data_IF_498570457674
#
_entry.id   IF_498570457674
#
_cell.length_a   1.000
_cell.length_b   1.000
_cell.length_c   1.000
_cell.angle_alpha   90.00
_cell.angle_beta   90.00
_cell.angle_gamma   90.00
#
_symmetry.space_group_name_H-M   'P 1'
#
loop_
_entity.id
_entity.type
_entity.pdbx_description
1 polymer ?
#
# COMPACT_ATOMS: atom_id res chain seq x y z
N UNK A 1 10.40 -5.33 -9.35
CA UNK A 1 9.92 -3.63 -8.74
C UNK A 1 10.43 -2.98 -9.67
N UNK A 2 9.38 -2.16 -10.00
CA UNK A 2 9.40 -1.11 -11.09
C UNK A 2 8.63 0.34 -9.72
N UNK A 3 9.37 1.39 -9.62
CA UNK A 3 9.18 2.60 -8.77
C UNK A 3 9.37 3.69 -9.94
N UNK A 4 8.28 4.12 -10.14
CA UNK A 4 8.19 6.23 -10.75
C UNK A 4 7.68 6.83 -9.69
N UNK A 5 8.24 8.00 -9.86
CA UNK A 5 7.92 9.03 -8.78
C UNK A 5 7.84 10.37 -9.50
N UNK A 6 6.95 11.26 -9.56
CA UNK A 6 6.65 12.82 -10.14
C UNK A 6 6.69 13.57 -8.97
N UNK A 7 7.20 14.37 -9.00
CA UNK A 7 7.05 15.92 -7.49
C UNK A 7 6.99 17.01 -8.22
N UNK A 8 5.88 17.64 -8.25
CA UNK A 8 5.96 19.05 -8.93
C UNK A 8 5.61 20.16 -7.66
N UNK A 9 6.24 20.92 -7.03
CA UNK A 9 6.21 21.84 -5.87
C UNK A 9 6.12 23.43 -6.68
N UNK A 10 5.29 24.16 -6.68
CA UNK A 10 5.09 25.69 -6.62
C UNK A 10 4.84 26.43 -5.43
N UNK A 11 5.71 27.47 -5.11
CA UNK A 11 5.77 28.44 -4.09
C UNK A 11 5.66 30.07 -4.41
N UNK A 12 4.13 30.64 -3.84
CA UNK A 12 3.97 32.03 -4.24
C UNK A 12 3.76 32.82 -3.17
N UNK A 13 4.82 34.03 -3.30
CA UNK A 13 4.59 34.69 -2.16
C UNK A 13 4.09 36.16 -2.27
N UNK A 14 2.57 36.46 -2.01
CA UNK A 14 2.07 37.43 -1.98
C UNK A 14 2.57 38.50 -1.25
N UNK A 15 3.10 40.09 -1.25
CA UNK A 15 3.09 40.78 -0.67
C UNK A 15 4.69 40.07 0.19
N UNK A 16 4.83 41.11 1.66
CA UNK A 16 5.69 40.35 2.65
C UNK A 16 5.48 39.56 3.46
N UNK A 17 4.37 38.92 3.62
CA UNK A 17 3.71 38.18 4.90
C UNK A 17 3.14 37.00 4.29
N UNK A 18 2.46 36.44 3.45
CA UNK A 18 1.62 35.51 2.67
C UNK A 18 2.52 34.69 1.86
N UNK A 19 2.67 33.23 2.13
CA UNK A 19 3.00 32.65 1.36
C UNK A 19 1.88 31.43 1.08
N UNK A 20 2.12 31.23 -0.25
CA UNK A 20 0.98 29.79 -0.72
C UNK A 20 2.47 28.67 -0.99
N UNK A 21 2.24 27.46 -0.87
CA UNK A 21 3.16 25.96 -0.88
C UNK A 21 1.71 25.10 -1.57
N UNK A 22 2.31 24.82 -2.67
CA UNK A 22 1.32 23.75 -3.78
C UNK A 22 2.32 22.56 -3.52
N UNK A 23 2.39 21.40 -3.55
CA UNK A 23 2.44 20.35 -4.04
C UNK A 23 1.53 19.24 -4.59
N UNK A 24 2.32 18.36 -5.72
CA UNK A 24 1.55 17.67 -6.21
C UNK A 24 2.80 16.81 -6.50
N UNK A 25 2.25 15.20 -5.92
CA UNK A 25 2.64 13.93 -6.04
C UNK A 25 2.07 12.44 -6.96
N UNK A 26 3.00 12.44 -7.55
CA UNK A 26 2.17 11.16 -8.65
C UNK A 26 3.29 10.10 -8.04
N UNK A 27 3.06 8.80 -8.03
CA UNK A 27 3.74 7.52 -7.78
C UNK A 27 3.12 6.64 -8.26
N UNK A 28 3.96 5.62 -8.73
CA UNK A 28 3.29 4.24 -9.48
C UNK A 28 4.82 3.32 -8.84
N UNK A 29 4.11 1.86 -8.35
CA UNK A 29 4.73 0.73 -7.53
C UNK A 29 4.12 -0.50 -8.01
N UNK A 30 5.24 -1.24 -9.06
CA UNK A 30 4.61 -2.24 -9.59
C UNK A 30 5.60 -3.28 -8.73
N UNK A 31 5.20 -4.33 -8.23
CA UNK A 31 6.10 -5.41 -7.82
C UNK A 31 5.32 -6.96 -8.09
N UNK A 32 5.74 -7.27 -9.21
CA UNK A 32 5.82 -8.70 -9.66
C UNK A 32 6.52 -10.01 -8.72
N UNK A 33 5.42 -10.54 -8.69
CA UNK A 33 5.97 -12.00 -7.95
C UNK A 33 5.94 -13.16 -8.85
N UNK A 34 6.89 -12.87 -10.22
CA UNK A 34 6.36 -14.38 -11.12
C UNK A 34 6.45 -15.88 -10.86
N UNK A 35 5.93 -16.73 -11.22
CA UNK A 35 5.96 -18.06 -10.80
C UNK A 35 7.14 -19.01 -11.93
N UNK A 36 7.86 -19.32 -10.89
CA UNK A 36 9.00 -20.07 -11.04
C UNK A 36 8.75 -21.50 -12.14
N UNK A 37 7.81 -22.31 -11.88
CA UNK A 37 6.95 -23.31 -12.43
C UNK A 37 5.70 -23.11 -13.00
N UNK A 38 5.08 -24.04 -13.74
CA UNK A 38 3.84 -24.32 -14.11
C UNK A 38 3.34 -25.45 -13.45
N UNK A 39 3.83 -26.26 -13.01
CA UNK A 39 3.60 -27.50 -12.13
C UNK A 39 2.89 -27.11 -10.84
N UNK A 40 1.61 -27.75 -10.27
CA UNK A 40 1.84 -27.77 -8.60
C UNK A 40 2.88 -27.54 -7.54
N UNK A 41 2.79 -26.71 -6.56
CA UNK A 41 3.58 -27.10 -5.43
C UNK A 41 3.71 -28.46 -5.33
N UNK A 42 4.43 -29.28 -4.87
CA UNK A 42 4.84 -30.40 -4.21
C UNK A 42 5.76 -30.70 -3.06
N UNK A 43 5.15 -30.79 -1.98
CA UNK A 43 5.58 -31.15 -0.47
C UNK A 43 6.50 -32.53 -0.06
N UNK A 44 7.20 -32.90 -0.01
CA UNK A 44 7.41 -34.11 0.34
C UNK A 44 8.28 -34.23 1.70
N UNK A 45 7.88 -35.08 2.39
CA UNK A 45 8.65 -34.90 3.48
C UNK A 45 9.42 -36.33 3.56
N UNK A 46 10.48 -35.98 4.55
CA UNK A 46 11.41 -36.90 4.72
C UNK A 46 12.04 -36.90 5.88
N UNK A 47 12.59 -37.99 6.89
CA UNK A 47 13.83 -38.11 8.04
C UNK A 47 14.91 -36.60 7.79
N UNK A 48 14.04 -35.96 8.84
CA UNK A 48 15.14 -34.87 9.31
C UNK A 48 14.40 -33.62 8.47
N UNK A 49 13.25 -33.56 7.59
CA UNK A 49 12.99 -32.42 7.11
C UNK A 49 11.70 -32.67 5.95
N UNK A 50 11.97 -31.49 5.29
CA UNK A 50 10.82 -31.65 3.94
C UNK A 50 11.49 -31.12 2.60
N UNK A 51 11.24 -30.99 1.51
CA UNK A 51 11.75 -30.16 0.44
C UNK A 51 10.38 -30.05 -0.18
N UNK A 52 10.51 -29.13 -1.22
CA UNK A 52 9.25 -28.50 -1.94
C UNK A 52 9.90 -27.78 -3.33
N UNK A 53 9.02 -28.23 -4.68
CA UNK A 53 9.32 -27.99 -5.44
C UNK A 53 7.60 -27.55 -6.32
N UNK A 54 8.05 -27.14 -7.54
CA UNK A 54 7.33 -27.04 -8.90
C UNK A 54 6.97 -25.20 -8.52
N UNK A 55 5.66 -25.06 -8.64
CA UNK A 55 5.59 -23.28 -8.60
C UNK A 55 4.81 -22.84 -6.82
N UNK A 56 5.81 -22.09 -6.56
CA UNK A 56 5.24 -21.59 -4.90
C UNK A 56 4.02 -21.46 -5.09
N UNK A 57 2.94 -22.04 -4.20
CA UNK A 57 1.45 -21.66 -4.46
C UNK A 57 0.51 -20.20 -3.53
N UNK A 58 1.61 -18.76 -3.78
CA UNK A 58 1.58 -17.82 -3.65
C UNK A 58 1.54 -16.96 -4.82
N UNK A 59 2.68 -17.50 -6.34
CA UNK A 59 2.74 -17.39 -7.12
C UNK A 59 1.73 -17.68 -8.70
N UNK A 60 1.22 -16.99 -9.24
CA UNK A 60 2.56 -15.60 -9.44
C UNK A 60 1.27 -14.77 -8.70
N UNK A 61 1.77 -13.38 -8.17
CA UNK A 61 1.19 -12.85 -7.98
C UNK A 61 1.87 -11.33 -7.93
N UNK A 62 1.34 -10.08 -7.42
CA UNK A 62 1.53 -8.96 -8.02
C UNK A 62 0.55 -7.84 -7.34
N UNK A 63 1.62 -6.87 -6.42
CA UNK A 63 0.79 -5.35 -6.35
C UNK A 63 1.30 -4.33 -7.05
N UNK A 64 0.30 -3.76 -7.54
CA UNK A 64 0.69 -2.31 -8.09
C UNK A 64 -0.48 -1.59 -7.42
N UNK A 65 0.52 -0.27 -7.65
CA UNK A 65 -0.12 1.08 -6.61
C UNK A 65 0.23 2.32 -7.38
N UNK A 66 -0.69 2.97 -7.48
CA UNK A 66 -0.54 4.41 -7.92
C UNK A 66 -1.15 5.33 -7.21
N UNK A 67 -0.29 6.09 -6.45
CA UNK A 67 -0.62 7.16 -5.68
C UNK A 67 -0.46 8.38 -5.89
N UNK A 68 -1.53 9.48 -5.65
CA UNK A 68 -1.73 10.79 -5.87
C UNK A 68 -1.86 11.37 -4.70
N UNK A 69 -1.29 12.48 -4.61
CA UNK A 69 -1.40 13.18 -3.17
C UNK A 69 -1.04 15.31 -3.87
N UNK A 70 -1.89 15.86 -3.16
CA UNK A 70 -1.77 17.24 -3.58
C UNK A 70 -2.04 17.75 -1.79
N UNK A 71 -0.64 18.40 -1.95
CA UNK A 71 -0.60 19.38 -0.59
C UNK A 71 -0.83 20.70 -0.61
N UNK A 72 -1.64 21.48 -0.15
CA UNK A 72 -1.94 23.25 -0.20
C UNK A 72 -1.27 23.50 1.25
N UNK A 73 -0.46 23.93 1.21
CA UNK A 73 -0.69 25.27 2.54
C UNK A 73 -0.24 27.06 2.29
N UNK A 74 -0.90 27.43 3.46
CA UNK A 74 -0.92 29.08 3.40
C UNK A 74 -0.30 29.24 4.18
N UNK A 75 0.81 30.10 4.44
CA UNK A 75 1.63 30.61 5.86
C UNK A 75 1.64 32.02 5.90
N UNK A 76 0.92 32.76 7.21
CA UNK A 76 0.59 34.02 7.43
C UNK A 76 1.53 34.80 8.08
N UNK A 77 2.67 35.79 8.32
CA UNK A 77 2.99 36.55 9.41
C UNK A 77 2.63 37.84 9.55
N UNK A 78 2.23 37.71 10.87
CA UNK A 78 1.17 38.92 11.31
C UNK A 78 1.57 39.00 12.74
N UNK A 79 2.74 40.31 12.32
CA UNK A 79 3.14 40.81 13.74
C UNK A 79 3.90 39.99 14.62
N UNK A 80 3.93 39.34 15.79
CA UNK A 80 4.32 38.17 16.50
C UNK A 80 3.67 37.08 16.12
N UNK A 81 2.76 36.49 15.08
CA UNK A 81 2.73 35.50 15.06
C UNK A 81 2.67 34.68 13.21
N UNK A 82 2.84 33.44 13.33
CA UNK A 82 2.71 32.67 12.28
C UNK A 82 2.16 31.83 12.21
N UNK A 83 0.73 32.14 11.49
CA UNK A 83 -0.37 31.22 11.00
C UNK A 83 0.24 30.62 10.20
N UNK A 84 -0.58 29.24 10.05
CA UNK A 84 -0.08 28.38 9.30
C UNK A 84 -1.51 27.23 9.08
N UNK A 85 -2.07 27.24 7.54
CA UNK A 85 -3.88 26.63 7.22
C UNK A 85 -2.88 25.62 6.17
N UNK A 86 -3.16 24.65 6.15
CA UNK A 86 -3.18 23.51 4.82
C UNK A 86 -4.29 22.43 5.02
N UNK A 87 -4.18 21.85 3.60
CA UNK A 87 -5.03 20.61 3.34
C UNK A 87 -3.98 19.69 2.59
N UNK A 88 -4.34 18.27 2.71
CA UNK A 88 -3.29 17.20 2.47
C UNK A 88 -4.43 15.83 2.26
N UNK A 89 -4.68 15.80 0.32
CA UNK A 89 -5.14 14.75 -0.10
C UNK A 89 -4.46 13.87 -0.48
N UNK A 90 -4.47 12.42 -0.42
CA UNK A 90 -3.97 11.22 -0.67
C UNK A 90 -4.61 10.62 -1.10
N UNK A 91 -4.70 9.97 -2.26
CA UNK A 91 -5.48 9.04 -3.07
C UNK A 91 -4.39 7.67 -3.81
N UNK A 92 -4.96 6.07 -2.73
CA UNK A 92 -4.23 5.46 -2.91
C UNK A 92 -5.09 4.82 -4.14
N UNK A 93 -4.42 3.94 -5.45
CA UNK A 93 -5.37 2.95 -6.30
C UNK A 93 -4.00 1.46 -6.43
N UNK A 94 -5.08 0.55 -5.53
CA UNK A 94 -3.74 -0.89 -5.45
C UNK A 94 -4.95 -1.74 -6.26
N UNK A 95 -4.17 -2.66 -6.83
CA UNK A 95 -4.45 -3.71 -7.51
C UNK A 95 -3.40 -4.81 -7.31
N UNK A 96 -4.21 -5.89 -5.82
CA UNK A 96 -3.25 -6.62 -5.20
C UNK A 96 -4.20 -8.13 -5.90
N UNK A 97 -3.30 -8.68 -6.36
CA UNK A 97 -3.39 -10.16 -6.97
C UNK A 97 -2.72 -10.90 -5.85
N UNK A 98 -3.89 -12.13 -5.47
CA UNK A 98 -3.08 -13.08 -4.34
C UNK A 98 -3.80 -14.18 -4.06
N UNK A 99 -3.44 -14.91 -5.47
CA UNK A 99 -4.14 -16.26 -5.76
C UNK A 99 -4.00 -17.48 -4.53
N UNK A 100 -3.56 -17.68 -3.59
CA UNK A 100 -3.42 -18.52 -2.32
C UNK A 100 -3.69 -19.87 -2.76
N UNK A 101 -2.95 -20.97 -3.38
CA UNK A 101 -3.29 -22.35 -3.11
C UNK A 101 -4.27 -22.40 -4.58
N UNK A 102 -4.46 -21.92 -5.52
CA UNK A 102 -5.10 -21.74 -6.66
C UNK A 102 -4.50 -22.64 -7.63
N UNK A 103 -3.11 -22.86 -7.70
CA UNK A 103 -2.60 -23.94 -8.53
C UNK A 103 -2.38 -24.99 -8.25
N UNK A 104 -3.13 -25.62 -6.57
CA UNK A 104 -2.86 -26.85 -5.96
C UNK A 104 -1.30 -27.16 -4.93
N UNK A 105 -1.78 -27.59 -3.97
CA UNK A 105 -0.48 -28.38 -3.90
C UNK A 105 -0.24 -29.62 -3.15
N UNK A 106 0.72 -30.64 -3.22
CA UNK A 106 0.43 -31.95 -3.08
C UNK A 106 1.44 -32.36 -2.17
N UNK A 107 1.26 -32.73 -0.70
CA UNK A 107 1.68 -33.53 -0.22
C UNK A 107 2.18 -35.12 0.58
N UNK A 108 3.64 -35.29 0.02
CA UNK A 108 3.60 -36.51 0.79
C UNK A 108 4.51 -36.87 1.56
N UNK A 109 3.75 -38.15 2.21
CA UNK A 109 4.78 -38.31 3.66
C UNK A 109 6.32 -38.93 3.60
N UNK A 110 6.44 -39.59 2.34
CA UNK A 110 7.74 -40.07 2.13
C UNK A 110 8.11 -39.96 0.40
N UNK A 111 9.66 -39.77 0.31
CA UNK A 111 10.40 -40.21 -1.13
C UNK A 111 9.41 -41.73 -1.96
N UNK A 112 9.04 -42.75 -1.35
CA UNK A 112 8.65 -43.86 -1.72
C UNK A 112 6.78 -43.58 -1.57
N UNK A 113 6.40 -42.65 -1.76
CA UNK A 113 4.83 -41.70 -1.47
C UNK A 113 4.74 -40.96 -2.99
N UNK A 114 6.09 -40.57 -2.84
CA UNK A 114 6.12 -39.57 -4.47
C UNK A 114 6.51 -40.28 -5.19
N UNK A 115 6.99 -41.33 -5.10
CA UNK A 115 7.54 -42.45 -6.25
C UNK A 115 6.30 -43.50 -6.66
N UNK A 116 5.44 -43.75 -5.35
CA UNK A 116 4.05 -44.43 -6.28
C UNK A 116 3.41 -43.24 -6.69
N UNK A 117 3.42 -42.10 -6.70
CA UNK A 117 1.98 -41.03 -6.92
C UNK A 117 1.13 -41.14 -5.92
N UNK A 118 1.73 -41.80 -4.80
CA UNK A 118 0.48 -41.19 -3.34
C UNK A 118 0.43 -40.38 -2.73
N UNK A 119 -0.32 -38.76 -3.38
CA UNK A 119 -0.21 -38.19 -1.81
C UNK A 119 -1.02 -38.07 -0.58
N UNK A 120 -0.54 -38.12 0.38
CA UNK A 120 -1.53 -38.15 1.58
C UNK A 120 -2.50 -37.04 1.69
N UNK A 121 -2.61 -36.00 1.17
CA UNK A 121 -2.89 -34.41 1.13
C UNK A 121 -3.13 -33.61 -0.41
N UNK A 122 -4.10 -33.06 -0.99
CA UNK A 122 -4.33 -32.04 -1.85
C UNK A 122 -5.02 -31.02 -1.52
N UNK A 123 -4.89 -29.93 -2.07
CA UNK A 123 -5.51 -28.80 -1.77
C UNK A 123 -5.22 -27.77 -2.66
N UNK A 124 -6.25 -27.17 -2.51
CA UNK A 124 -6.70 -26.04 -3.93
C UNK A 124 -7.59 -24.61 -3.10
N UNK A 125 -7.15 -23.68 -3.75
CA UNK A 125 -7.89 -22.85 -3.30
C UNK A 125 -8.68 -22.46 -4.41
N UNK A 126 -10.30 -22.38 -4.58
CA UNK A 126 -10.90 -21.78 -5.70
C UNK A 126 -11.60 -20.48 -5.42
N UNK A 127 -11.75 -19.28 -6.39
CA UNK A 127 -12.66 -18.30 -6.62
C UNK A 127 -14.11 -18.49 -6.01
N UNK A 128 -14.55 -17.93 -5.08
CA UNK A 128 -16.19 -17.49 -5.04
C UNK A 128 -16.66 -17.59 -6.19
N UNK A 129 -18.26 -17.72 -6.21
CA UNK A 129 -18.75 -16.76 -7.56
C UNK A 129 -18.86 -15.34 -7.56
N UNK A 130 -18.31 -14.74 -9.12
CA UNK A 130 -18.48 -13.47 -8.80
C UNK A 130 -16.63 -12.75 -8.15
N UNK A 131 -15.75 -13.32 -7.95
CA UNK A 131 -14.90 -13.14 -6.81
C UNK A 131 -13.66 -14.08 -7.55
N UNK A 132 -12.29 -13.00 -7.68
CA UNK A 132 -11.05 -14.08 -8.11
C UNK A 132 -9.80 -13.18 -7.29
N UNK A 133 -8.69 -13.82 -7.38
CA UNK A 133 -7.37 -13.52 -6.54
C UNK A 133 -6.87 -11.75 -6.70
N UNK A 134 -7.84 -10.94 -7.51
CA UNK A 134 -7.47 -9.14 -8.12
C UNK A 134 -8.56 -9.17 -6.16
N UNK A 135 -7.91 -8.34 -5.59
CA UNK A 135 -8.54 -7.30 -5.04
C UNK A 135 -7.94 -5.66 -4.82
N UNK A 136 -9.03 -4.64 -5.09
CA UNK A 136 -8.59 -3.84 -5.01
C UNK A 136 -8.80 -2.53 -3.39
N UNK A 137 -8.15 -2.76 -2.66
CA UNK A 137 -7.89 -1.61 -1.68
C UNK A 137 -7.67 -0.72 -1.90
N UNK A 138 -8.97 0.18 -2.20
CA UNK A 138 -8.20 1.70 -2.82
C UNK A 138 -8.62 2.36 -1.20
N UNK A 139 -7.88 3.34 -1.25
CA UNK A 139 -7.37 4.30 0.09
C UNK A 139 -7.70 5.87 -0.34
N UNK A 140 -8.52 6.82 0.41
CA UNK A 140 -8.51 7.96 0.11
C UNK A 140 -8.59 8.73 1.73
N UNK A 141 -7.24 9.55 1.85
CA UNK A 141 -7.28 10.27 3.01
C UNK A 141 -7.04 11.52 2.95
N UNK A 142 -7.75 12.60 3.70
CA UNK A 142 -8.10 13.92 3.77
C UNK A 142 -7.76 14.30 4.98
N UNK A 143 -6.56 15.56 4.82
CA UNK A 143 -6.40 15.95 6.38
C UNK A 143 -6.74 17.87 6.18
N UNK A 144 -6.79 17.94 7.05
CA UNK A 144 -6.79 19.84 7.22
C UNK A 144 -6.17 19.88 8.40
N UNK A 145 -5.40 21.05 8.53
CA UNK A 145 -4.50 21.63 9.55
C UNK A 145 -4.76 23.00 9.84
N UNK A 146 -4.20 23.71 11.16
CA UNK A 146 -4.12 25.25 11.40
C UNK A 146 -3.42 24.88 12.26
N UNK A 147 -2.16 26.16 12.45
CA UNK A 147 -1.13 25.98 13.66
C UNK A 147 -1.16 27.19 13.49
N UNK A 148 -0.37 27.97 14.85
CA UNK A 148 -0.05 28.87 15.18
C UNK A 148 1.28 29.30 15.75
N UNK A 149 2.36 30.00 15.31
CA UNK A 149 3.50 29.97 15.93
C UNK A 149 3.72 31.23 16.73
N UNK A 150 3.82 31.46 17.53
CA UNK A 150 3.49 33.19 18.46
C UNK A 150 4.62 33.04 19.06
N UNK A 151 5.42 34.34 19.18
CA UNK A 151 6.59 34.71 19.54
C UNK A 151 5.69 35.63 20.89
N UNK A 152 5.51 35.01 21.97
CA UNK A 152 4.82 35.89 22.56
C UNK A 152 6.17 36.73 24.11
N UNK A 153 7.26 35.96 24.02
CA UNK A 153 8.12 37.01 24.14
C UNK A 153 9.72 37.56 23.13
N UNK A 154 10.34 38.24 23.28
CA UNK A 154 12.21 37.44 22.25
C UNK A 154 12.15 36.27 22.96
N UNK A 155 12.11 35.38 24.09
CA UNK A 155 12.81 34.81 24.36
C UNK A 155 11.91 33.58 24.45
N UNK A 156 10.96 33.48 23.86
CA UNK A 156 9.86 32.36 24.36
C UNK A 156 8.95 32.17 23.14
N UNK A 157 8.73 31.36 22.47
CA UNK A 157 7.92 30.82 21.36
C UNK A 157 6.85 30.07 21.55
N UNK A 158 5.16 30.23 21.40
CA UNK A 158 4.75 28.71 21.62
C UNK A 158 3.87 28.32 20.10
N UNK A 159 4.29 26.94 19.99
CA UNK A 159 3.99 26.80 19.01
C UNK A 159 2.42 25.75 19.41
N UNK A 160 1.42 25.94 18.54
CA UNK A 160 -0.39 25.65 18.71
C UNK A 160 -1.07 25.13 17.60
N UNK A 161 -1.60 24.08 17.21
CA UNK A 161 -2.45 23.68 16.43
C UNK A 161 -3.48 22.54 16.46
N UNK A 162 -3.86 22.23 15.58
CA UNK A 162 -4.93 21.07 15.50
C UNK A 162 -5.26 20.66 13.80
N UNK A 163 -4.53 19.03 14.16
CA UNK A 163 -5.19 18.83 12.32
C UNK A 163 -6.30 17.85 12.84
N UNK A 164 -6.96 17.44 11.59
CA UNK A 164 -8.09 16.65 11.41
C UNK A 164 -7.68 15.54 10.26
N UNK A 165 -7.74 14.35 10.38
CA UNK A 165 -7.84 13.58 9.54
C UNK A 165 -8.94 12.80 9.24
N UNK A 166 -9.12 12.28 8.09
CA UNK A 166 -9.74 11.47 7.61
C UNK A 166 -9.71 10.31 6.65
N UNK A 167 -9.90 9.14 7.09
CA UNK A 167 -9.14 7.75 5.96
C UNK A 167 -10.71 7.12 5.74
N UNK A 168 -10.88 6.99 4.86
CA UNK A 168 -11.87 5.99 4.11
C UNK A 168 -11.50 4.75 2.88
N UNK A 169 -12.24 3.52 3.41
CA UNK A 169 -11.48 2.28 2.50
C UNK A 169 -12.21 2.12 1.37
N UNK A 170 -12.09 1.54 0.49
CA UNK A 170 -12.62 1.06 -0.25
C UNK A 170 -13.25 -0.50 0.04
N UNK A 171 -14.81 -0.46 0.08
CA UNK A 171 -15.59 -1.64 0.71
C UNK A 171 -15.36 -3.14 -0.35
N UNK A 172 -15.06 -4.03 0.31
CA UNK A 172 -15.26 -5.30 -0.27
C UNK A 172 -16.46 -5.40 -0.80
N UNK A 173 -16.12 -5.93 -2.60
CA UNK A 173 -17.41 -6.52 -3.53
C UNK A 173 -18.51 -7.61 -2.92
N UNK A 174 -17.83 -8.06 -2.16
CA UNK A 174 -18.44 -9.32 -1.70
C UNK A 174 -18.06 -9.17 -0.10
N UNK A 175 -19.27 -9.27 0.73
CA UNK A 175 -18.92 -9.19 2.20
C UNK A 175 -19.70 -10.72 2.77
N UNK A 176 -19.13 -11.27 3.42
CA UNK A 176 -18.84 -12.47 4.48
C UNK A 176 -19.30 -12.05 5.45
#
# INVERSE_FOLDING_TARGET
>A
VSTNHVALNYSKTVGSSLVFDTRFNYLTDDEPGEANSTAPETVVNQSGGSFTFGRNNFSPRYTNSKRYQFIQTASYLRGKHTYKIGADINIEKIDNFFPGNFSGVYRFNSLADFASRKPFQFTQGFAGAGTGALTTPNITEVSFFVQDAWRATDRLTLNYGYRYDLQSFAQPSVLN
#
